data_IF_545800620305
#
_entry.id   IF_545800620305
#
_cell.length_a   1.000
_cell.length_b   1.000
_cell.length_c   1.000
_cell.angle_alpha   90.00
_cell.angle_beta   90.00
_cell.angle_gamma   90.00
#
_symmetry.space_group_name_H-M   'P 1'
#
loop_
_entity.id
_entity.type
_entity.pdbx_description
1 polymer ?
#
# COMPACT_ATOMS: atom_id res chain seq x y z
N UNK A 1 -27.23 -23.76 1.06
CA UNK A 1 -26.73 -22.45 0.17
C UNK A 1 -27.05 -21.80 0.71
N UNK A 2 -28.53 -21.36 0.73
CA UNK A 2 -29.17 -19.99 0.36
C UNK A 2 -29.25 -20.23 1.95
N UNK A 3 -29.65 -20.86 3.22
CA UNK A 3 -29.92 -20.86 4.52
C UNK A 3 -28.72 -20.02 4.35
N UNK A 4 -26.95 -20.55 3.85
CA UNK A 4 -26.10 -20.15 4.38
C UNK A 4 -25.72 -18.46 4.54
N UNK A 5 -26.01 -17.84 3.38
CA UNK A 5 -26.35 -16.54 2.69
C UNK A 5 -27.26 -15.65 3.33
N UNK A 6 -28.18 -16.56 4.22
CA UNK A 6 -29.11 -15.63 5.12
C UNK A 6 -28.13 -15.89 6.71
N UNK A 7 -27.73 -16.35 7.03
CA UNK A 7 -26.67 -16.76 8.12
C UNK A 7 -25.92 -15.19 7.95
N UNK A 8 -24.81 -15.12 6.85
CA UNK A 8 -23.60 -13.96 6.76
C UNK A 8 -24.57 -12.72 6.35
N UNK A 9 -25.64 -12.91 5.95
CA UNK A 9 -26.93 -11.37 6.36
C UNK A 9 -26.97 -11.07 7.32
N UNK A 10 -27.45 -12.08 8.42
CA UNK A 10 -27.99 -11.48 9.34
C UNK A 10 -26.50 -11.06 10.41
N UNK A 11 -25.16 -11.72 9.88
CA UNK A 11 -23.54 -10.85 10.60
C UNK A 11 -23.36 -9.70 9.74
N UNK A 12 -24.00 -8.96 9.19
CA UNK A 12 -23.87 -7.99 7.74
C UNK A 12 -22.89 -7.04 8.61
N UNK A 13 -23.04 -6.83 10.18
CA UNK A 13 -22.76 -5.51 10.39
C UNK A 13 -21.13 -5.58 10.89
N UNK A 14 -20.89 -7.00 11.33
CA UNK A 14 -19.76 -7.45 10.97
C UNK A 14 -18.49 -7.21 9.74
N UNK A 15 -19.36 -7.75 9.18
CA UNK A 15 -18.42 -7.34 7.62
C UNK A 15 -18.19 -6.10 6.76
N UNK A 16 -19.04 -5.20 7.39
CA UNK A 16 -19.50 -3.86 7.06
C UNK A 16 -18.29 -3.01 7.99
N UNK A 17 -18.37 -3.43 9.04
CA UNK A 17 -16.88 -2.98 10.21
C UNK A 17 -16.12 -3.88 9.57
N UNK A 18 -15.56 -4.96 9.19
CA UNK A 18 -14.46 -5.39 9.05
C UNK A 18 -13.70 -4.44 7.83
N UNK A 19 -15.06 -4.70 6.53
CA UNK A 19 -15.05 -3.67 5.21
C UNK A 19 -13.99 -2.34 5.79
N UNK A 20 -14.60 -1.67 6.24
CA UNK A 20 -14.28 -0.33 7.01
C UNK A 20 -13.21 -0.17 7.64
N UNK A 21 -12.60 -1.27 8.51
CA UNK A 21 -11.81 -1.25 8.91
C UNK A 21 -10.63 -1.58 7.60
N UNK A 22 -9.91 -1.82 6.81
CA UNK A 22 -9.81 -3.06 5.39
C UNK A 22 -9.83 -1.32 4.95
N UNK A 23 -10.82 -0.76 4.73
CA UNK A 23 -10.47 0.61 3.88
C UNK A 23 -9.73 1.78 4.70
N UNK A 24 -9.69 2.13 6.02
CA UNK A 24 -9.26 2.72 6.95
C UNK A 24 -7.83 2.59 7.07
N UNK A 25 -7.37 1.25 7.33
CA UNK A 25 -5.93 1.10 7.58
C UNK A 25 -5.46 0.78 6.39
N UNK A 26 -5.57 0.46 4.74
CA UNK A 26 -5.32 0.27 3.97
C UNK A 26 -5.04 1.69 3.28
N UNK A 27 -5.91 2.57 3.38
CA UNK A 27 -5.58 4.03 3.50
C UNK A 27 -4.80 4.74 4.14
N UNK A 28 -4.40 4.70 5.36
CA UNK A 28 -3.80 5.12 6.22
C UNK A 28 -2.19 4.10 5.69
N UNK A 29 -1.70 3.32 5.34
CA UNK A 29 -0.97 2.37 4.74
C UNK A 29 -0.25 3.02 3.73
N UNK A 30 -1.33 3.10 2.92
CA UNK A 30 -1.05 3.91 1.61
C UNK A 30 -0.14 5.25 1.43
N UNK A 31 -0.80 5.93 2.52
CA UNK A 31 -0.24 7.36 2.21
C UNK A 31 0.96 7.30 3.09
N UNK A 32 1.21 6.67 4.45
CA UNK A 32 2.44 6.59 4.84
C UNK A 32 3.80 5.58 3.95
N UNK A 33 3.17 5.10 3.44
CA UNK A 33 3.98 4.16 2.46
C UNK A 33 4.39 4.87 1.23
N UNK A 34 4.11 5.93 0.74
CA UNK A 34 3.90 6.97 -0.45
C UNK A 34 4.61 8.05 0.02
N UNK A 35 4.66 8.23 1.67
CA UNK A 35 5.54 9.57 2.51
C UNK A 35 7.14 8.57 2.18
N UNK A 36 6.91 7.47 2.83
CA UNK A 36 8.24 6.93 3.25
C UNK A 36 8.71 6.63 2.19
N UNK A 37 8.26 6.39 1.01
CA UNK A 37 8.66 5.87 -0.78
C UNK A 37 9.57 7.48 -1.08
N UNK A 38 8.92 8.89 -0.80
CA UNK A 38 8.82 10.07 -1.52
C UNK A 38 10.42 10.10 -0.58
N UNK A 39 10.77 9.84 0.92
CA UNK A 39 11.70 9.69 1.87
C UNK A 39 12.80 9.09 0.65
N UNK A 40 12.34 7.46 0.43
CA UNK A 40 13.61 7.01 0.06
C UNK A 40 14.35 6.84 -0.87
N UNK A 41 13.23 7.21 -2.33
CA UNK A 41 13.77 7.74 -3.57
C UNK A 41 15.16 8.17 -4.00
N UNK A 42 15.05 9.52 -2.94
CA UNK A 42 16.64 10.38 -3.03
C UNK A 42 17.61 9.77 -2.79
N UNK A 43 17.48 8.87 -1.69
CA UNK A 43 18.15 8.19 -1.30
C UNK A 43 19.00 7.02 -1.77
N UNK A 44 18.04 6.22 -2.88
CA UNK A 44 17.85 5.50 -3.70
C UNK A 44 19.20 6.29 -5.12
N UNK A 45 18.81 7.15 -5.06
CA UNK A 45 19.37 7.61 -6.10
C UNK A 45 20.86 8.75 -5.60
N UNK A 46 20.84 8.54 -4.44
CA UNK A 46 22.14 9.57 -3.95
C UNK A 46 23.33 8.81 -4.81
N UNK A 47 24.43 10.00 -5.03
CA UNK A 47 25.79 9.66 -5.94
C UNK A 47 26.68 9.03 -4.44
N UNK A 48 26.14 9.04 -3.18
CA UNK A 48 26.63 8.14 -2.07
C UNK A 48 26.30 6.97 -2.06
N UNK A 49 27.49 6.05 -2.27
CA UNK A 49 27.54 4.43 -2.53
C UNK A 49 27.05 4.36 -0.88
N UNK A 50 27.42 5.19 0.03
CA UNK A 50 26.71 4.38 1.29
C UNK A 50 25.63 4.29 1.47
N UNK A 51 24.97 5.39 1.33
CA UNK A 51 23.72 6.01 1.30
C UNK A 51 22.55 5.28 0.53
N UNK A 52 22.94 5.07 -1.52
CA UNK A 52 22.28 4.63 -2.03
C UNK A 52 22.60 2.83 -1.87
N UNK A 53 23.56 2.42 -1.17
CA UNK A 53 23.84 1.00 -1.02
C UNK A 53 22.75 0.71 0.19
N UNK A 54 22.97 1.22 1.43
CA UNK A 54 21.79 1.00 2.67
C UNK A 54 19.96 1.38 1.92
N UNK A 55 19.92 2.29 1.30
CA UNK A 55 18.45 1.99 0.70
C UNK A 55 18.23 1.00 -0.23
N UNK A 56 19.73 0.50 -1.18
CA UNK A 56 19.30 -1.22 -1.61
C UNK A 56 18.81 -2.00 -0.97
N UNK A 57 19.59 -2.11 -0.02
CA UNK A 57 19.30 -3.25 0.76
C UNK A 57 18.28 -3.61 1.63
N UNK A 58 17.74 -2.85 1.97
CA UNK A 58 16.08 -2.00 2.73
C UNK A 58 15.23 -2.64 1.40
N UNK A 59 15.07 -1.92 0.88
CA UNK A 59 14.17 -2.24 -0.82
C UNK A 59 14.20 -3.63 -1.21
N UNK A 60 15.64 -3.99 -1.94
CA UNK A 60 15.30 -5.43 -2.49
C UNK A 60 15.34 -6.30 -1.12
N UNK A 61 15.58 -6.16 0.14
CA UNK A 61 15.32 -6.82 0.87
C UNK A 61 13.69 -7.07 1.20
N UNK A 62 13.32 -5.92 1.65
CA UNK A 62 11.80 -6.06 2.10
C UNK A 62 11.03 -6.52 0.37
N UNK A 63 11.43 -6.47 -0.70
CA UNK A 63 10.42 -7.01 -2.07
C UNK A 63 10.69 -8.29 -2.08
N UNK A 64 12.03 -9.30 -1.52
CA UNK A 64 12.30 -10.41 -1.24
C UNK A 64 11.30 -11.15 -0.05
N UNK A 65 10.96 -10.71 1.26
CA UNK A 65 10.77 -11.12 2.05
C UNK A 65 8.84 -11.36 1.41
N UNK A 66 8.14 -12.20 2.04
CA UNK A 66 6.55 -12.25 2.01
C UNK A 66 6.15 -12.05 3.07
N UNK A 67 5.04 -11.16 2.18
CA UNK A 67 4.37 -9.67 3.69
C UNK A 67 3.85 -10.61 4.99
N UNK A 68 3.36 -11.59 5.22
CA UNK A 68 2.49 -12.48 6.29
C UNK A 68 4.01 -12.83 6.92
N UNK A 69 5.29 -13.13 6.57
CA UNK A 69 6.20 -13.45 7.41
C UNK A 69 6.51 -12.22 8.29
N UNK A 70 6.63 -11.16 7.31
CA UNK A 70 6.98 -9.95 7.95
C UNK A 70 6.12 -9.44 8.82
N UNK A 71 4.81 -9.36 8.10
CA UNK A 71 3.79 -8.96 9.62
C UNK A 71 4.29 -10.08 10.95
N UNK A 72 4.15 -11.06 11.02
CA UNK A 72 4.55 -12.43 12.20
C UNK A 72 6.36 -11.56 12.83
N UNK A 73 6.71 -11.04 12.47
CA UNK A 73 8.26 -10.24 12.79
C UNK A 73 7.65 -9.11 13.22
N UNK A 74 6.86 -7.99 13.03
CA UNK A 74 6.59 -7.32 13.34
C UNK A 74 5.61 -7.33 14.54
N UNK A 75 4.56 -8.62 14.72
CA UNK A 75 4.22 -8.68 15.90
C UNK A 75 4.28 -9.10 17.18
N UNK A 76 4.95 -10.53 16.83
CA UNK A 76 5.64 -11.69 17.54
C UNK A 76 7.17 -11.17 17.99
N UNK A 77 7.80 -10.59 16.89
CA UNK A 77 8.93 -10.31 17.09
C UNK A 77 9.66 -9.22 17.88
N UNK A 78 9.13 -8.24 17.70
CA UNK A 78 9.08 -6.75 18.63
C UNK A 78 9.20 -6.61 19.98
N UNK A 79 8.44 -7.39 20.65
CA UNK A 79 7.84 -7.98 21.81
C UNK A 79 9.63 -8.18 22.40
N UNK A 80 10.16 -9.12 21.98
CA UNK A 80 11.61 -9.75 22.51
C UNK A 80 12.70 -8.69 22.32
N UNK A 81 12.68 -7.23 21.70
CA UNK A 81 12.82 -6.09 21.81
C UNK A 81 12.79 -5.29 22.99
N UNK A 82 11.39 -5.58 23.66
CA UNK A 82 10.91 -4.78 24.40
C UNK A 82 9.55 -3.44 23.94
N UNK A 83 9.89 -4.04 22.57
CA UNK A 83 8.44 -3.12 21.91
C UNK A 83 7.20 -3.90 21.80
N UNK A 84 6.11 -3.33 22.61
CA UNK A 84 5.09 -4.04 22.35
C UNK A 84 3.93 -3.22 21.82
N UNK A 85 3.30 -3.81 20.49
CA UNK A 85 2.32 -2.86 19.83
C UNK A 85 1.30 -3.70 19.99
N UNK A 86 0.29 -3.02 19.67
CA UNK A 86 -1.48 -4.04 19.59
C UNK A 86 -1.24 -3.81 17.99
N UNK A 87 -2.40 -4.70 17.43
CA UNK A 87 -3.04 -5.74 16.90
C UNK A 87 -2.98 -4.61 15.80
N UNK A 88 -3.61 -3.63 16.02
CA UNK A 88 -3.30 -2.31 14.94
C UNK A 88 -2.65 -1.22 14.72
N UNK A 89 -1.88 -1.21 15.37
CA UNK A 89 -0.58 -0.72 15.47
C UNK A 89 1.01 -1.39 14.65
N UNK A 90 0.35 -2.73 14.88
CA UNK A 90 1.79 -3.67 14.33
C UNK A 90 1.00 -3.53 12.99
N UNK A 91 -0.12 -4.02 12.74
CA UNK A 91 -0.61 -4.30 11.28
C UNK A 91 -0.31 -2.38 10.44
N UNK A 92 -0.95 -1.61 10.86
CA UNK A 92 -0.19 -0.39 10.23
C UNK A 92 0.91 -0.38 9.88
N UNK A 93 2.10 -0.46 11.03
CA UNK A 93 3.16 -0.21 10.95
C UNK A 93 3.96 -1.27 9.52
N UNK A 94 3.67 -2.75 9.96
CA UNK A 94 4.13 -3.82 8.94
C UNK A 94 3.36 -3.14 7.58
N UNK A 95 2.24 -3.28 7.10
CA UNK A 95 1.92 -2.63 5.83
C UNK A 95 2.85 -1.10 5.57
N UNK A 96 2.84 -0.52 6.24
CA UNK A 96 3.77 0.85 5.48
C UNK A 96 4.73 0.71 5.38
N UNK A 97 5.84 -0.23 6.22
CA UNK A 97 7.32 -0.26 6.17
C UNK A 97 7.15 -0.80 4.45
N UNK A 98 6.44 -2.14 4.64
CA UNK A 98 6.82 -3.15 3.16
C UNK A 98 6.76 -2.25 2.50
N UNK A 99 5.60 -1.78 2.08
CA UNK A 99 5.08 -1.17 1.01
C UNK A 99 6.05 -0.08 0.36
N UNK A 100 6.40 0.74 1.44
CA UNK A 100 7.23 1.65 1.26
C UNK A 100 8.40 1.73 0.75
N UNK A 101 9.02 0.29 0.53
CA UNK A 101 9.79 -0.07 -0.20
C UNK A 101 9.34 -0.26 -1.65
N UNK A 102 8.30 -0.50 -1.87
CA UNK A 102 7.45 -0.89 -3.35
C UNK A 102 7.71 0.76 -4.05
N UNK A 103 6.44 1.33 -3.15
CA UNK A 103 6.44 3.09 -3.78
C UNK A 103 8.08 3.59 -3.74
N UNK A 104 8.71 3.26 -2.91
CA UNK A 104 10.09 3.94 -3.67
C UNK A 104 10.43 3.83 -4.85
N UNK A 105 10.39 1.99 -5.38
CA UNK A 105 10.70 1.68 -6.38
C UNK A 105 10.14 2.33 -7.48
N UNK A 106 9.08 2.21 -7.19
CA UNK A 106 7.78 2.90 -8.37
C UNK A 106 8.44 4.43 -8.55
N UNK A 107 8.57 4.91 -7.87
CA UNK A 107 8.85 6.56 -7.74
C UNK A 107 10.19 6.59 -8.61
N UNK A 108 11.26 5.76 -8.10
CA UNK A 108 12.66 5.71 -8.68
C UNK A 108 12.63 5.31 -10.04
N UNK A 109 11.56 4.04 -10.27
CA UNK A 109 11.65 3.82 -11.56
C UNK A 109 10.55 4.65 -12.58
N UNK A 110 9.76 5.53 -12.22
CA UNK A 110 9.40 6.84 -12.69
C UNK A 110 9.98 7.96 -12.93
N UNK A 111 10.82 7.94 -12.08
CA UNK A 111 12.06 8.80 -12.21
C UNK A 111 12.92 9.24 -13.47
N UNK A 112 13.81 7.27 -13.38
CA UNK A 112 14.73 7.19 -14.19
C UNK A 112 14.47 7.37 -15.81
N UNK A 113 13.07 7.39 -15.90
CA UNK A 113 12.18 7.37 -17.51
C UNK A 113 12.29 9.04 -17.96
N UNK A 114 12.33 10.01 -16.85
CA UNK A 114 12.00 11.44 -16.99
C UNK A 114 12.70 11.90 -18.41
N UNK A 115 12.63 12.42 -19.33
CA UNK A 115 13.25 13.56 -20.08
C UNK A 115 14.27 14.36 -18.96
N UNK A 116 15.36 14.29 -19.42
CA UNK A 116 16.19 15.30 -19.45
C UNK A 116 16.32 16.88 -19.91
N UNK A 117 15.96 16.78 -21.09
CA UNK A 117 15.90 18.40 -21.41
C UNK A 117 15.38 19.19 -20.39
N UNK A 118 13.74 18.98 -19.91
CA UNK A 118 13.22 20.02 -18.71
C UNK A 118 14.00 19.91 -18.11
N UNK A 119 14.97 19.48 -17.37
CA UNK A 119 15.52 19.50 -16.50
C UNK A 119 16.78 20.12 -16.38
N UNK A 120 17.44 20.04 -17.41
CA UNK A 120 18.69 20.74 -17.76
C UNK A 120 18.08 21.99 -18.07
N UNK A 121 17.10 22.84 -18.83
CA UNK A 121 16.89 23.74 -19.29
C UNK A 121 16.96 24.36 -17.40
N UNK A 122 15.79 23.83 -16.91
CA UNK A 122 15.77 24.63 -15.50
C UNK A 122 16.78 24.95 -14.79
N UNK A 123 18.11 23.91 -14.56
CA UNK A 123 19.30 24.30 -14.22
C UNK A 123 20.04 25.08 -15.01
N UNK A 124 20.09 25.43 -16.43
CA UNK A 124 20.41 26.32 -17.18
C UNK A 124 19.77 27.84 -16.90
N UNK A 125 18.42 27.86 -16.99
CA UNK A 125 18.10 29.34 -15.87
C UNK A 125 18.14 29.38 -14.57
N UNK A 126 19.07 28.72 -13.76
CA UNK A 126 18.90 28.92 -12.42
C UNK A 126 18.11 28.75 -11.06
N UNK A 127 17.15 27.56 -11.81
CA UNK A 127 16.47 27.14 -10.76
C UNK A 127 17.17 26.75 -9.80
N UNK A 128 16.67 26.83 -8.33
CA UNK A 128 17.41 26.40 -6.87
C UNK A 128 16.95 24.76 -7.32
N UNK A 129 17.32 23.81 -6.36
CA UNK A 129 17.07 22.28 -6.84
C UNK A 129 15.78 22.23 -6.06
N UNK A 130 15.38 22.67 -4.96
CA UNK A 130 13.89 22.58 -4.43
C UNK A 130 12.87 23.44 -5.46
N UNK A 131 12.53 24.02 -6.08
CA UNK A 131 11.85 25.03 -7.19
C UNK A 131 12.26 23.96 -8.32
N UNK A 132 13.33 23.55 -8.35
CA UNK A 132 13.31 22.49 -9.56
C UNK A 132 12.17 20.77 -9.75
N UNK A 133 12.86 20.42 -8.55
CA UNK A 133 11.80 19.21 -7.91
C UNK A 133 10.57 19.86 -8.07
N UNK A 134 10.34 20.52 -7.17
CA UNK A 134 8.65 20.91 -7.28
C UNK A 134 8.09 21.48 -8.49
N UNK A 135 8.47 22.18 -9.22
CA UNK A 135 7.70 22.59 -10.63
C UNK A 135 8.03 21.72 -12.06
N UNK A 136 9.07 21.15 -12.27
CA UNK A 136 9.63 20.33 -13.35
C UNK A 136 9.46 18.94 -13.08
N UNK A 137 10.20 18.32 -12.13
CA UNK A 137 10.52 16.93 -11.99
C UNK A 137 9.01 16.36 -11.62
N UNK A 138 8.64 16.90 -10.00
CA UNK A 138 7.82 16.08 -9.38
C UNK A 138 6.16 15.99 -10.31
N UNK A 139 5.23 17.27 -10.73
CA UNK A 139 4.88 16.77 -11.65
C UNK A 139 4.31 15.92 -12.56
N UNK A 140 5.24 15.59 -13.36
CA UNK A 140 5.38 14.75 -14.68
C UNK A 140 5.65 13.26 -13.56
N UNK A 141 6.50 13.59 -12.60
CA UNK A 141 6.92 11.87 -12.05
C UNK A 141 5.33 11.49 -11.77
N UNK A 142 4.82 11.94 -10.62
CA UNK A 142 3.57 11.81 -10.41
C UNK A 142 2.27 11.30 -11.54
N UNK A 143 2.30 12.34 -12.43
CA UNK A 143 1.58 11.97 -13.63
C UNK A 143 2.07 10.49 -14.32
N UNK A 144 2.94 10.17 -14.20
CA UNK A 144 3.71 8.74 -14.80
C UNK A 144 3.45 7.70 -13.61
N UNK A 145 4.00 7.92 -12.50
CA UNK A 145 3.66 6.42 -11.84
C UNK A 145 2.44 6.64 -11.41
N UNK A 146 1.30 7.54 -11.22
CA UNK A 146 -0.18 7.24 -10.87
C UNK A 146 -0.83 6.05 -10.81
N UNK A 147 -0.81 5.50 -12.08
CA UNK A 147 -1.36 4.06 -12.66
C UNK A 147 -0.40 3.22 -11.79
N UNK A 148 0.43 2.78 -11.67
CA UNK A 148 1.19 2.01 -10.99
C UNK A 148 1.01 2.48 -8.90
N UNK A 149 1.51 3.52 -8.57
CA UNK A 149 0.94 3.79 -7.30
C UNK A 149 -0.24 3.19 -7.20
N UNK A 150 -1.43 3.42 -8.18
CA UNK A 150 -2.66 2.72 -7.89
C UNK A 150 -3.00 1.41 -7.79
N UNK A 151 -2.11 0.41 -8.51
CA UNK A 151 -1.97 -1.01 -8.41
C UNK A 151 -1.18 -1.39 -6.85
N UNK A 152 -0.76 -0.26 -6.86
CA UNK A 152 -0.39 -0.58 -5.77
C UNK A 152 -1.00 -0.58 -4.39
N UNK A 153 -1.74 0.04 -4.06
CA UNK A 153 -2.83 0.63 -3.24
C UNK A 153 -3.39 -0.75 -3.10
N UNK A 154 -3.97 -1.53 -4.39
CA UNK A 154 -5.02 -2.43 -4.56
C UNK A 154 -4.19 -3.73 -3.74
N UNK A 155 -2.93 -3.74 -4.21
CA UNK A 155 -1.81 -4.59 -3.31
C UNK A 155 -2.24 -4.65 -1.61
N UNK A 156 -1.52 -3.41 -1.53
CA UNK A 156 -2.04 -2.70 0.40
C UNK A 156 -3.22 -3.80 0.96
N UNK A 157 -4.32 -3.43 0.03
CA UNK A 157 -5.88 -3.86 0.46
C UNK A 157 -5.79 -5.31 0.41
N UNK A 158 -5.26 -6.10 -0.65
CA UNK A 158 -5.20 -7.71 -0.53
C UNK A 158 -4.40 -8.12 0.90
N UNK A 159 -2.84 -7.11 0.92
CA UNK A 159 -1.97 -7.60 1.46
C UNK A 159 -2.66 -7.40 3.06
N UNK A 160 -3.70 -6.39 3.68
CA UNK A 160 -4.16 -6.43 4.78
C UNK A 160 -4.97 -7.96 5.31
N UNK A 161 -5.32 -8.03 4.13
CA UNK A 161 -6.00 -10.04 4.41
C UNK A 161 -5.05 -10.76 5.38
N UNK A 162 -3.69 -10.98 5.36
CA UNK A 162 -2.93 -11.44 5.80
C UNK A 162 -2.70 -11.18 7.55
N UNK A 163 -3.60 -10.13 7.63
CA UNK A 163 -3.77 -9.25 9.77
C UNK A 163 -4.84 -10.07 9.98
N UNK A 164 -5.38 -10.87 9.46
CA UNK A 164 -6.06 -11.62 10.13
C UNK A 164 -5.09 -12.55 11.43
N UNK A 165 -4.05 -13.13 10.85
CA UNK A 165 -3.21 -13.62 11.60
C UNK A 165 -2.50 -13.42 13.34
N UNK A 166 -2.68 -12.07 13.20
CA UNK A 166 -2.79 -11.23 14.48
C UNK A 166 -3.98 -10.46 14.87
N UNK A 167 -4.83 -11.44 14.38
CA UNK A 167 -6.57 -10.98 14.85
C UNK A 167 -6.88 -9.61 14.51
N UNK A 168 -5.82 -8.92 13.74
CA UNK A 168 -6.81 -7.78 13.48
C UNK A 168 -8.04 -7.36 13.12
N UNK A 169 -9.39 -6.95 13.40
CA UNK A 169 -10.45 -6.81 12.93
C UNK A 169 -10.82 -6.47 11.69
N UNK A 170 -10.12 -6.83 10.50
CA UNK A 170 -9.79 -6.28 9.17
C UNK A 170 -11.28 -7.36 8.56
N UNK A 171 -11.67 -7.10 7.44
CA UNK A 171 -12.89 -7.77 6.56
C UNK A 171 -12.46 -9.65 6.36
N UNK A 172 -11.15 -10.26 6.17
CA UNK A 172 -11.01 -11.54 6.69
C UNK A 172 -11.27 -12.33 7.68
N UNK A 173 -10.32 -11.29 9.07
CA UNK A 173 -11.05 -11.45 9.83
C UNK A 173 -12.40 -11.73 10.43
N UNK A 174 -13.61 -11.14 10.22
CA UNK A 174 -14.48 -10.90 10.29
C UNK A 174 -15.24 -11.88 9.80
N UNK A 175 -14.76 -12.09 8.38
CA UNK A 175 -15.50 -13.64 7.25
C UNK A 175 -15.07 -15.29 8.25
N UNK A 176 -13.70 -15.14 8.74
CA UNK A 176 -12.81 -16.31 9.52
C UNK A 176 -14.15 -16.50 10.85
N UNK A 177 -14.10 -15.46 11.49
CA UNK A 177 -15.19 -15.09 12.43
C UNK A 177 -16.68 -15.75 12.33
N UNK A 178 -17.35 -15.43 11.34
CA UNK A 178 -18.40 -16.31 10.71
C UNK A 178 -18.61 -17.63 10.42
N UNK A 179 -16.99 -17.79 9.58
CA UNK A 179 -17.07 -18.89 9.46
C UNK A 179 -17.23 -20.32 10.62
N UNK A 180 -16.14 -19.76 11.50
CA UNK A 180 -16.00 -20.51 12.87
C UNK A 180 -17.16 -20.52 13.42
N UNK A 181 -18.15 -19.88 13.49
CA UNK A 181 -19.65 -19.21 14.69
C UNK A 181 -20.38 -20.34 13.98
N UNK A 182 -20.74 -20.29 12.54
CA UNK A 182 -21.83 -20.92 12.00
C UNK A 182 -21.53 -22.03 10.99
N UNK A 183 -20.15 -22.18 10.78
CA UNK A 183 -19.75 -23.47 10.03
C UNK A 183 -20.13 -23.16 8.44
N UNK A 184 -20.17 -21.74 8.01
CA UNK A 184 -20.58 -21.79 6.54
C UNK A 184 -19.32 -20.61 5.70
N UNK A 185 -18.60 -21.80 5.79
CA UNK A 185 -17.24 -21.28 4.87
C UNK A 185 -17.14 -20.49 3.71
N UNK A 186 -18.13 -21.26 2.96
CA UNK A 186 -18.00 -20.97 1.46
C UNK A 186 -19.13 -19.59 1.14
N UNK A 187 -20.40 -19.39 2.61
CA UNK A 187 -20.82 -18.16 2.00
C UNK A 187 -20.42 -17.36 2.54
N UNK A 188 -19.53 -16.85 3.70
CA UNK A 188 -18.69 -16.23 4.66
C UNK A 188 -17.18 -15.59 3.86
N UNK A 189 -16.55 -16.44 2.81
CA UNK A 189 -15.47 -16.21 2.33
C UNK A 189 -15.77 -15.75 0.93
N UNK A 190 -16.81 -16.15 -0.32
CA UNK A 190 -17.50 -15.52 -1.14
C UNK A 190 -17.80 -13.99 -1.15
N UNK A 191 -18.57 -14.00 0.25
CA UNK A 191 -18.93 -12.66 0.24
C UNK A 191 -17.48 -11.69 0.73
N UNK A 192 -17.04 -12.22 1.37
CA UNK A 192 -15.61 -10.94 1.73
C UNK A 192 -14.66 -10.66 0.49
N UNK A 193 -14.76 -11.68 -0.62
CA UNK A 193 -13.68 -11.82 -2.03
C UNK A 193 -14.87 -10.81 -2.83
N UNK A 194 -16.43 -10.99 -2.51
CA UNK A 194 -17.11 -10.09 -3.44
C UNK A 194 -17.09 -8.54 -2.53
N UNK A 195 -16.60 -8.35 -1.63
CA UNK A 195 -16.74 -7.11 -0.66
C UNK A 195 -15.34 -6.32 -1.06
N UNK A 196 -13.99 -7.33 -0.91
CA UNK A 196 -12.59 -6.61 -1.71
C UNK A 196 -12.86 -6.52 -2.83
N UNK A 197 -13.39 -7.41 -3.90
CA UNK A 197 -13.89 -6.61 -5.10
C UNK A 197 -14.12 -5.43 -5.53
N UNK A 198 -15.68 -5.11 -4.89
CA UNK A 198 -15.72 -3.97 -4.59
C UNK A 198 -14.76 -2.73 -4.17
N UNK A 199 -14.29 -3.00 -3.34
CA UNK A 199 -13.51 -1.88 -2.16
C UNK A 199 -12.44 -1.41 -3.47
N UNK A 200 -11.79 -2.93 -4.16
CA UNK A 200 -10.61 -2.33 -5.21
C UNK A 200 -11.31 -1.86 -6.64
N UNK A 201 -12.06 -2.06 -6.76
CA UNK A 201 -13.26 -1.16 -7.82
C UNK A 201 -13.17 0.20 -8.21
N UNK A 202 -13.38 0.27 -6.42
CA UNK A 202 -13.58 1.82 -6.51
C UNK A 202 -12.13 2.36 -6.16
N UNK A 203 -11.15 2.05 -5.94
CA UNK A 203 -9.75 2.42 -6.23
C UNK A 203 -9.49 2.26 -7.57
N UNK A 204 -9.56 1.41 -8.14
CA UNK A 204 -9.58 1.35 -9.79
C UNK A 204 -9.81 2.27 -10.87
N UNK A 205 -11.60 3.00 -10.13
CA UNK A 205 -12.19 4.45 -10.90
C UNK A 205 -11.59 5.49 -10.49
N UNK A 206 -10.74 5.60 -9.38
CA UNK A 206 -10.67 6.52 -9.20
C UNK A 206 -9.02 6.85 -9.56
N UNK A 207 -8.20 6.11 -9.89
CA UNK A 207 -6.82 6.35 -10.58
C UNK A 207 -6.93 6.30 -11.96
N UNK A 208 -8.24 5.58 -12.64
CA UNK A 208 -8.61 5.74 -13.88
C UNK A 208 -8.75 6.65 -14.54
N UNK A 209 -9.18 7.72 -13.87
CA UNK A 209 -9.75 9.37 -13.57
C UNK A 209 -8.58 9.96 -13.56
N UNK A 210 -7.57 10.01 -12.23
CA UNK A 210 -6.37 10.76 -12.91
C UNK A 210 -5.83 10.75 -14.03
N UNK A 211 -5.27 8.98 -14.62
CA UNK A 211 -4.81 8.44 -15.64
C UNK A 211 -5.06 9.71 -16.73
N UNK A 212 -6.76 9.48 -16.71
CA UNK A 212 -7.27 10.45 -18.04
C UNK A 212 -7.01 11.92 -18.09
N UNK A 213 -7.02 12.71 -16.82
CA UNK A 213 -6.96 13.89 -16.49
C UNK A 213 -4.97 13.90 -17.57
N UNK A 214 -4.55 12.82 -16.92
CA UNK A 214 -2.70 12.62 -17.21
C UNK A 214 -2.87 13.11 -18.90
N UNK A 215 -3.12 12.03 -19.72
CA UNK A 215 -3.86 11.99 -20.73
C UNK A 215 -4.00 13.46 -21.86
N UNK A 216 -4.85 13.77 -20.85
CA UNK A 216 -5.48 15.10 -21.75
C UNK A 216 -4.78 16.40 -21.51
N UNK A 217 -3.44 16.23 -20.80
CA UNK A 217 -2.73 17.20 -20.51
C UNK A 217 -1.43 16.89 -21.05
N UNK A 218 -1.33 15.70 -22.18
CA UNK A 218 0.36 15.08 -23.09
C UNK A 218 -0.30 16.58 -24.68
#
# INVERSE_FOLDING_TARGET
MIHDFGIVWNERALLLSGLANTAILSTLAAIAALLLGFILTPALMSKRRAVSGAARIFVDGMRCIPFLLFAYIVYYGLPSFGVRLDNWTSGLAALTVYNAAYMAEILRGAWVVQPREPIEAGIAFGFPEIRLFRRIILPPLLLSAGPVIGNQMIQIIKDSAFLTIIALPELTHAASSIQSRHYVPFAAFITAVFLYWGLCLVIEAGVSSIGRVAEARR
#
